data_IF_460156095016
#
_entry.id   IF_460156095016
#
_cell.length_a   1.000
_cell.length_b   1.000
_cell.length_c   1.000
_cell.angle_alpha   90.00
_cell.angle_beta   90.00
_cell.angle_gamma   90.00
#
_symmetry.space_group_name_H-M   'P 1'
#
loop_
_entity.id
_entity.type
_entity.pdbx_description
1 polymer ?
#
# COMPACT_ATOMS: atom_id res chain seq x y z
N UNK A 1 8.07 51.11 -8.97
CA UNK A 1 8.96 50.31 -10.20
C UNK A 1 9.77 49.73 -9.91
N UNK A 2 10.52 50.02 -8.46
CA UNK A 2 11.68 49.43 -7.84
C UNK A 2 10.95 47.59 -7.89
N UNK A 3 9.89 47.49 -7.21
CA UNK A 3 9.47 46.11 -6.53
C UNK A 3 9.44 44.95 -8.07
N UNK A 4 8.84 45.37 -9.34
CA UNK A 4 9.37 44.40 -10.37
C UNK A 4 10.48 43.82 -10.68
N UNK A 5 11.52 44.42 -10.63
CA UNK A 5 12.85 44.16 -11.11
C UNK A 5 13.24 43.23 -9.93
N UNK A 6 13.21 43.91 -8.53
CA UNK A 6 13.34 42.78 -7.56
C UNK A 6 12.72 41.06 -7.57
N UNK A 7 11.31 40.76 -8.25
CA UNK A 7 10.50 39.72 -8.51
C UNK A 7 11.31 39.23 -9.64
N UNK A 8 11.92 39.92 -10.61
CA UNK A 8 12.91 38.88 -12.23
C UNK A 8 14.14 38.65 -11.27
N UNK A 9 14.76 39.58 -10.90
CA UNK A 9 16.28 39.05 -10.42
C UNK A 9 16.22 37.63 -9.03
N UNK A 10 15.11 37.08 -8.47
CA UNK A 10 14.91 36.22 -7.65
C UNK A 10 14.54 35.29 -8.62
N UNK A 11 13.69 35.53 -9.44
CA UNK A 11 13.34 34.56 -10.34
C UNK A 11 14.20 33.88 -11.23
N UNK A 12 15.18 34.68 -11.57
CA UNK A 12 16.60 34.43 -11.80
C UNK A 12 17.78 33.58 -11.29
N UNK A 13 17.85 33.76 -10.11
CA UNK A 13 18.09 33.35 -8.76
C UNK A 13 18.11 31.45 -8.97
N UNK A 14 16.58 31.94 -8.66
CA UNK A 14 15.75 30.51 -9.03
C UNK A 14 15.50 29.66 -9.87
N UNK A 15 15.72 30.21 -11.01
CA UNK A 15 15.63 29.29 -12.28
C UNK A 15 17.47 28.77 -12.47
N UNK A 16 18.59 29.66 -12.19
CA UNK A 16 19.47 29.03 -12.04
C UNK A 16 19.93 27.94 -10.66
N UNK A 17 19.48 27.54 -9.50
CA UNK A 17 19.09 26.95 -8.51
C UNK A 17 18.31 25.46 -9.30
N UNK A 18 17.40 25.90 -9.78
CA UNK A 18 16.56 24.81 -10.63
C UNK A 18 17.44 24.00 -11.24
N UNK A 19 17.85 24.92 -12.50
CA UNK A 19 18.79 24.08 -13.33
C UNK A 19 20.17 23.37 -12.86
N UNK A 20 20.96 23.70 -11.44
CA UNK A 20 21.59 22.78 -11.11
C UNK A 20 21.32 21.82 -10.56
N UNK A 21 19.91 21.73 -9.97
CA UNK A 21 19.17 20.88 -9.10
C UNK A 21 18.62 19.48 -10.26
N UNK A 22 18.56 20.20 -11.46
CA UNK A 22 17.86 19.58 -12.68
C UNK A 22 19.01 18.64 -13.49
N UNK A 23 20.03 19.49 -13.85
CA UNK A 23 21.29 18.85 -14.62
C UNK A 23 21.97 17.79 -13.57
N UNK A 24 22.20 17.50 -12.04
CA UNK A 24 22.78 17.03 -11.81
C UNK A 24 21.66 15.49 -11.19
N UNK A 25 20.38 15.97 -11.36
CA UNK A 25 19.97 14.73 -11.54
C UNK A 25 19.67 14.13 -13.30
N UNK A 26 20.02 15.34 -14.09
CA UNK A 26 20.18 14.81 -15.44
C UNK A 26 20.93 13.88 -15.77
N UNK A 27 22.35 14.28 -14.85
CA UNK A 27 23.52 13.44 -15.09
C UNK A 27 23.71 12.35 -14.39
N UNK A 28 23.15 12.02 -13.54
CA UNK A 28 22.56 10.48 -13.20
C UNK A 28 22.04 9.67 -13.75
N UNK A 29 21.32 10.45 -14.61
CA UNK A 29 19.81 9.48 -15.23
C UNK A 29 20.64 8.90 -16.79
N UNK A 30 21.76 9.98 -17.66
CA UNK A 30 22.53 10.08 -18.78
C UNK A 30 23.55 8.87 -18.24
N UNK A 31 24.00 8.37 -17.69
CA UNK A 31 24.95 7.83 -17.04
C UNK A 31 25.01 6.43 -17.27
N UNK A 32 23.54 5.93 -17.03
CA UNK A 32 23.30 4.78 -17.41
C UNK A 32 22.64 4.18 -18.85
N UNK A 33 22.43 4.95 -19.36
CA UNK A 33 22.33 5.20 -21.25
C UNK A 33 23.67 5.03 -21.96
N UNK A 34 24.63 5.52 -21.78
CA UNK A 34 25.62 5.81 -22.20
C UNK A 34 26.55 4.29 -23.30
N UNK A 35 26.20 3.26 -22.13
CA UNK A 35 27.29 1.71 -22.79
C UNK A 35 26.41 1.13 -23.84
N UNK A 36 25.52 1.34 -24.33
CA UNK A 36 25.24 0.23 -25.43
C UNK A 36 24.64 0.89 -26.31
N UNK A 37 24.68 2.31 -27.11
CA UNK A 37 24.88 2.54 -28.29
C UNK A 37 26.36 2.96 -29.02
N UNK A 38 27.15 2.96 -28.41
CA UNK A 38 28.97 3.35 -29.28
C UNK A 38 29.23 1.91 -30.47
N UNK A 39 28.43 0.64 -30.30
CA UNK A 39 28.73 -0.59 -31.14
C UNK A 39 28.35 -0.97 -32.61
N UNK A 40 27.25 -0.08 -32.78
CA UNK A 40 26.64 -0.06 -34.04
C UNK A 40 26.67 0.94 -35.04
N UNK A 41 27.36 2.06 -34.85
CA UNK A 41 28.08 3.45 -35.63
C UNK A 41 29.10 3.47 -36.03
N UNK A 42 30.14 2.36 -35.75
CA UNK A 42 31.70 2.73 -36.27
C UNK A 42 31.89 1.83 -37.80
N UNK A 43 31.07 1.29 -38.34
CA UNK A 43 30.92 0.39 -39.24
C UNK A 43 29.80 1.16 -40.89
N UNK A 44 29.85 2.64 -40.58
CA UNK A 44 29.46 3.36 -41.74
C UNK A 44 29.48 4.82 -42.48
N UNK A 45 31.06 5.08 -41.71
CA UNK A 45 31.42 6.08 -42.60
C UNK A 45 32.95 6.18 -42.93
N UNK A 46 32.99 5.56 -44.14
CA UNK A 46 34.04 5.20 -44.87
C UNK A 46 34.01 5.38 -46.32
N UNK A 47 33.27 6.36 -46.97
CA UNK A 47 33.35 7.04 -48.23
C UNK A 47 32.98 8.25 -48.61
N UNK A 48 33.35 9.29 -49.15
CA UNK A 48 33.01 10.49 -50.15
C UNK A 48 32.84 12.03 -49.53
N UNK A 49 33.97 12.73 -49.92
CA UNK A 49 34.08 14.08 -50.58
C UNK A 49 32.77 15.02 -49.74
N UNK A 50 33.96 16.65 -49.47
CA UNK A 50 33.41 17.87 -49.25
C UNK A 50 32.76 18.34 -50.57
N UNK A 51 32.24 19.31 -49.91
CA UNK A 51 31.27 20.67 -50.74
C UNK A 51 30.90 21.55 -49.33
N UNK A 52 31.47 22.53 -48.92
CA UNK A 52 31.25 24.14 -48.81
C UNK A 52 29.87 24.34 -48.85
N UNK A 53 28.49 24.85 -48.27
CA UNK A 53 27.73 25.97 -48.62
C UNK A 53 26.77 26.21 -47.11
N UNK A 54 26.71 27.38 -46.45
CA UNK A 54 25.51 27.84 -45.66
C UNK A 54 25.43 27.49 -44.53
N UNK A 55 25.49 28.33 -43.41
CA UNK A 55 24.55 28.34 -42.30
C UNK A 55 23.32 28.34 -41.95
N UNK A 56 22.37 27.37 -41.95
CA UNK A 56 20.76 27.72 -41.94
C UNK A 56 20.72 27.88 -40.56
N UNK A 57 20.43 28.70 -39.87
CA UNK A 57 19.98 28.93 -38.34
C UNK A 57 18.91 27.92 -38.55
N UNK A 58 18.82 26.79 -37.69
CA UNK A 58 17.93 25.77 -37.44
C UNK A 58 17.15 27.01 -36.02
N UNK A 59 16.00 26.73 -35.75
CA UNK A 59 14.88 27.51 -34.98
C UNK A 59 15.34 26.49 -33.59
N UNK A 60 16.12 27.48 -32.80
CA UNK A 60 15.75 27.58 -31.49
C UNK A 60 14.81 26.55 -30.89
N UNK A 61 14.32 25.34 -30.89
CA UNK A 61 13.25 24.96 -30.20
C UNK A 61 12.97 25.11 -28.56
N UNK A 62 12.37 26.22 -28.42
CA UNK A 62 12.70 26.22 -26.95
C UNK A 62 11.46 25.38 -25.83
N UNK A 63 12.24 23.64 -26.04
CA UNK A 63 11.26 22.96 -25.08
C UNK A 63 10.91 23.39 -24.14
N UNK A 64 9.31 23.82 -24.63
CA UNK A 64 8.34 24.20 -23.44
C UNK A 64 7.72 23.41 -22.14
N UNK A 65 8.69 23.46 -21.06
CA UNK A 65 8.42 22.86 -19.92
C UNK A 65 7.12 22.72 -19.67
N UNK A 66 5.81 22.75 -20.57
CA UNK A 66 4.89 22.41 -20.58
C UNK A 66 4.41 21.03 -21.32
N UNK A 67 5.21 20.81 -21.60
CA UNK A 67 5.61 18.79 -22.25
C UNK A 67 5.84 18.09 -21.21
N UNK A 68 6.68 18.51 -19.91
CA UNK A 68 6.79 17.17 -18.87
C UNK A 68 5.28 16.03 -18.82
N UNK A 69 5.85 15.04 -18.65
CA UNK A 69 4.83 14.08 -18.16
C UNK A 69 3.99 14.32 -16.48
N UNK A 70 3.00 14.11 -16.29
CA UNK A 70 2.83 15.04 -15.57
C UNK A 70 3.07 14.30 -13.77
N UNK A 71 3.21 12.45 -14.17
CA UNK A 71 4.16 11.81 -13.04
C UNK A 71 5.49 12.38 -13.15
N UNK A 72 6.25 13.01 -13.77
CA UNK A 72 7.58 13.53 -13.59
C UNK A 72 7.62 14.93 -12.92
N UNK A 73 6.74 15.64 -13.46
CA UNK A 73 6.67 16.65 -12.86
C UNK A 73 5.85 16.66 -11.60
N UNK A 74 5.10 15.61 -10.67
CA UNK A 74 4.93 15.03 -9.40
C UNK A 74 6.06 14.80 -8.58
N UNK A 75 6.61 14.12 -9.21
CA UNK A 75 8.01 13.12 -8.87
C UNK A 75 8.80 15.08 -8.41
N UNK A 76 9.34 15.88 -9.15
CA UNK A 76 9.73 16.94 -9.16
C UNK A 76 9.50 17.68 -7.76
N UNK A 77 7.78 18.43 -8.11
CA UNK A 77 7.08 18.70 -7.05
C UNK A 77 7.28 18.41 -6.05
N UNK A 78 7.48 17.12 -5.49
CA UNK A 78 7.45 16.46 -4.09
C UNK A 78 8.55 16.39 -3.18
N UNK A 79 9.87 16.91 -3.82
CA UNK A 79 11.09 16.81 -3.72
C UNK A 79 11.19 17.95 -3.38
N UNK A 80 10.64 19.20 -3.84
CA UNK A 80 10.45 20.50 -3.51
C UNK A 80 10.44 20.66 -1.78
N UNK A 81 11.01 22.06 -1.08
CA UNK A 81 10.56 22.48 0.12
C UNK A 81 8.97 22.98 -0.33
N UNK A 82 8.33 23.14 0.64
CA UNK A 82 6.92 23.88 0.52
C UNK A 82 7.51 25.51 -0.09
N UNK A 83 8.17 25.80 0.10
CA UNK A 83 8.59 27.24 -0.41
C UNK A 83 8.79 27.65 -2.01
N UNK A 84 9.79 26.10 -2.27
CA UNK A 84 10.21 26.37 -3.66
C UNK A 84 8.93 25.56 -4.93
N UNK A 85 8.08 24.83 -3.79
CA UNK A 85 6.98 24.07 -4.41
C UNK A 85 5.88 25.31 -4.66
N UNK A 86 5.54 25.84 -4.05
CA UNK A 86 4.39 27.21 -3.85
C UNK A 86 5.13 28.46 -5.14
N UNK A 87 6.56 28.73 -5.34
CA UNK A 87 7.33 29.23 -6.39
C UNK A 87 7.30 28.57 -7.85
N UNK A 88 7.25 27.46 -8.08
CA UNK A 88 7.06 26.35 -9.15
C UNK A 88 5.88 26.09 -9.52
N UNK A 89 4.71 26.36 -8.39
CA UNK A 89 3.53 26.31 -8.97
C UNK A 89 2.99 27.57 -9.85
N UNK A 90 3.70 28.82 -9.58
CA UNK A 90 3.33 30.20 -10.64
C UNK A 90 3.74 29.97 -11.78
N UNK A 91 4.36 28.67 -12.05
CA UNK A 91 5.06 28.80 -14.06
C UNK A 91 3.52 28.55 -14.79
N UNK A 92 2.85 27.87 -14.67
CA UNK A 92 1.70 28.03 -15.02
C UNK A 92 0.31 26.99 -14.56
N UNK A 93 -1.01 27.05 -15.35
CA UNK A 93 -1.75 26.30 -14.82
C UNK A 93 -1.46 24.90 -14.52
N UNK A 94 -1.37 23.83 -15.13
CA UNK A 94 -0.20 22.49 -15.45
C UNK A 94 0.33 22.37 -13.90
N UNK A 95 1.65 23.30 -13.90
CA UNK A 95 2.23 23.43 -12.18
C UNK A 95 1.64 23.84 -11.21
N UNK A 96 0.49 23.98 -11.08
CA UNK A 96 -0.57 24.73 -10.37
C UNK A 96 -1.17 23.67 -9.60
N UNK A 97 -1.63 23.27 -10.77
CA UNK A 97 -2.65 21.67 -10.40
C UNK A 97 -1.83 20.56 -9.94
N UNK A 98 -0.68 20.22 -10.47
CA UNK A 98 0.46 19.40 -10.19
C UNK A 98 0.73 19.40 -8.49
N UNK A 99 1.24 21.01 -8.52
CA UNK A 99 1.76 21.44 -7.13
C UNK A 99 0.70 21.25 -6.06
N UNK A 100 -0.34 21.55 -6.10
CA UNK A 100 -1.63 21.36 -5.14
C UNK A 100 -1.89 19.70 -4.93
N UNK A 101 -2.25 18.87 -6.09
CA UNK A 101 -2.07 17.44 -5.58
C UNK A 101 -0.83 16.94 -4.81
N UNK A 102 0.36 17.52 -5.21
CA UNK A 102 1.57 17.16 -4.63
C UNK A 102 1.81 17.26 -3.03
N UNK A 103 0.81 18.75 -2.86
CA UNK A 103 1.03 19.01 -1.05
C UNK A 103 0.11 18.21 -0.55
N UNK A 104 -0.98 17.53 -0.87
CA UNK A 104 -2.09 16.52 -0.30
C UNK A 104 -1.50 15.52 -0.32
N UNK A 105 -0.35 14.86 -0.71
CA UNK A 105 -0.13 13.52 -0.77
C UNK A 105 -0.16 12.65 0.42
N UNK A 106 -0.47 11.54 -0.05
CA UNK A 106 -0.89 10.72 1.42
C UNK A 106 0.98 9.75 1.22
N UNK A 107 1.17 9.42 2.51
CA UNK A 107 2.37 8.41 2.50
C UNK A 107 2.04 6.85 2.15
N UNK A 108 2.65 6.33 1.19
CA UNK A 108 2.41 4.93 0.98
C UNK A 108 3.22 4.17 2.25
N UNK A 109 1.81 3.28 3.02
CA UNK A 109 2.20 1.93 3.92
C UNK A 109 3.88 1.86 4.07
N UNK A 110 4.49 1.57 4.65
CA UNK A 110 5.88 0.51 4.54
C UNK A 110 5.56 -0.79 4.87
N UNK A 111 6.41 -1.53 4.16
CA UNK A 111 6.65 -3.24 4.64
C UNK A 111 7.38 -3.00 5.62
N UNK A 112 6.83 -3.76 7.39
CA UNK A 112 7.43 -4.47 7.72
C UNK A 112 7.98 -5.56 8.14
N UNK A 113 8.99 -6.14 7.76
CA UNK A 113 9.81 -7.56 8.09
C UNK A 113 9.70 -8.02 9.17
N UNK A 114 9.67 -9.20 9.26
CA UNK A 114 9.72 -9.79 10.60
C UNK A 114 11.24 -10.89 10.81
N UNK A 115 11.79 -10.39 11.44
CA UNK A 115 13.15 -11.18 11.42
C UNK A 115 12.88 -12.96 12.11
N UNK A 116 13.45 -13.80 11.22
CA UNK A 116 13.64 -15.22 11.63
C UNK A 116 14.45 -15.31 13.02
N UNK A 117 15.26 -14.54 13.51
CA UNK A 117 16.23 -14.71 14.21
C UNK A 117 16.85 -13.11 14.88
N UNK A 118 17.01 -12.78 15.89
CA UNK A 118 17.02 -11.66 16.58
C UNK A 118 15.96 -11.12 16.54
N UNK A 119 15.79 -9.29 17.18
CA UNK A 119 15.50 -8.47 17.36
C UNK A 119 15.00 -7.10 16.57
N UNK A 120 16.01 -7.26 15.33
CA UNK A 120 16.02 -6.65 14.43
C UNK A 120 14.92 -6.53 13.21
N UNK A 121 13.90 -5.77 13.10
CA UNK A 121 13.19 -5.34 12.50
C UNK A 121 13.48 -4.25 11.38
N UNK A 122 12.89 -4.81 9.86
CA UNK A 122 13.40 -3.83 9.16
C UNK A 122 11.99 -3.35 8.14
N UNK A 123 12.27 -1.92 7.75
CA UNK A 123 11.05 -1.49 7.78
C UNK A 123 11.43 -0.43 5.92
N UNK A 124 10.17 -1.10 4.65
CA UNK A 124 10.90 -0.79 3.32
C UNK A 124 9.95 0.31 3.08
N UNK A 125 10.69 1.47 2.87
CA UNK A 125 9.55 2.26 2.38
C UNK A 125 9.64 1.94 1.19
N UNK A 126 8.10 1.96 0.02
CA UNK A 126 8.58 1.60 -1.39
C UNK A 126 8.01 2.56 -2.49
N UNK A 127 7.96 4.00 -1.74
CA UNK A 127 7.98 5.39 -2.27
C UNK A 127 9.68 5.96 -2.57
N UNK A 128 10.53 5.33 -1.68
CA UNK A 128 11.77 6.07 -1.51
C UNK A 128 12.69 4.84 -1.84
N UNK A 129 12.54 4.06 -1.57
CA UNK A 129 13.05 2.52 -2.05
C UNK A 129 14.24 2.55 -1.11
N UNK A 130 13.39 3.09 0.14
CA UNK A 130 15.20 3.17 1.24
C UNK A 130 14.16 1.98 2.66
N UNK A 131 15.39 1.49 2.85
CA UNK A 131 14.71 0.18 3.99
C UNK A 131 15.68 1.08 5.39
N UNK A 132 15.00 0.94 6.34
CA UNK A 132 15.23 1.65 7.75
C UNK A 132 15.00 0.41 8.58
N UNK A 133 16.11 0.45 10.11
CA UNK A 133 16.02 -0.64 10.98
C UNK A 133 15.57 -0.08 12.38
N UNK A 134 15.00 -1.06 13.41
CA UNK A 134 14.68 -1.06 14.34
C UNK A 134 14.79 -1.55 15.11
N UNK A 135 15.45 -2.29 16.44
CA UNK A 135 15.39 -3.04 17.54
C UNK A 135 14.35 -2.93 18.36
N UNK A 136 13.40 -3.81 18.31
CA UNK A 136 11.68 -3.98 18.84
C UNK A 136 11.97 -5.08 19.99
N UNK A 137 12.60 -5.20 20.76
CA UNK A 137 12.39 -6.47 22.14
C UNK A 137 11.58 -6.74 22.46
N UNK A 138 10.31 -5.52 22.87
CA UNK A 138 9.23 -5.67 22.98
C UNK A 138 8.55 -6.82 22.06
N UNK A 139 8.49 -7.05 21.16
CA UNK A 139 7.77 -7.65 20.03
C UNK A 139 8.62 -9.47 20.10
N UNK A 140 9.37 -9.59 21.03
CA UNK A 140 10.08 -11.26 21.15
C UNK A 140 9.22 -12.20 21.18
N UNK A 141 9.51 -13.11 21.32
CA UNK A 141 8.37 -13.93 21.25
C UNK A 141 6.59 -14.01 21.12
N UNK A 142 6.48 -12.84 20.14
CA UNK A 142 5.27 -12.17 19.97
C UNK A 142 4.78 -12.63 18.27
N UNK A 143 3.89 -12.75 18.14
CA UNK A 143 3.10 -12.74 16.65
C UNK A 143 2.50 -11.79 16.21
N UNK A 144 2.55 -11.16 15.58
CA UNK A 144 1.57 -9.93 14.76
C UNK A 144 0.62 -10.94 14.01
N UNK A 145 -0.84 -10.01 13.96
CA UNK A 145 -2.06 -10.53 14.16
C UNK A 145 -2.58 -9.44 13.14
N UNK A 146 -2.57 -8.20 13.06
CA UNK A 146 -3.61 -7.07 12.72
C UNK A 146 -2.60 -5.83 12.41
N UNK A 147 -2.40 -5.16 11.49
CA UNK A 147 -1.72 -3.22 11.63
C UNK A 147 -3.30 -2.52 11.56
N UNK A 148 -3.14 -1.11 11.83
CA UNK A 148 -4.29 -0.24 11.26
C UNK A 148 -3.42 1.41 12.16
N UNK A 149 -3.67 1.98 11.75
CA UNK A 149 -3.36 3.67 12.38
C UNK A 149 -2.42 3.23 12.84
N UNK A 150 -0.87 2.79 11.89
CA UNK A 150 0.33 2.95 13.04
C UNK A 150 0.57 1.77 13.60
N UNK A 151 -0.69 1.05 14.39
CA UNK A 151 -0.60 0.51 15.22
C UNK A 151 -0.96 -1.06 14.85
N UNK A 152 0.15 -2.20 15.58
CA UNK A 152 0.14 -3.31 15.62
C UNK A 152 -0.49 -3.94 16.87
N UNK A 153 -1.51 -4.83 16.55
CA UNK A 153 -1.89 -5.96 17.62
C UNK A 153 -1.37 -7.51 17.36
N UNK A 154 -0.67 -7.40 18.49
CA UNK A 154 -0.14 -8.65 18.89
C UNK A 154 -0.04 -10.18 20.19
N UNK A 155 0.35 -10.82 19.85
CA UNK A 155 -0.31 -12.35 20.39
C UNK A 155 1.09 -12.80 20.72
N UNK A 156 0.74 -12.88 21.66
CA UNK A 156 2.84 -13.95 22.49
C UNK A 156 1.97 -14.82 23.44
N UNK A 157 2.05 -16.50 22.73
CA UNK A 157 1.76 -17.80 22.97
C UNK A 157 1.89 -17.78 24.03
N UNK A 158 3.33 -17.95 24.88
CA UNK A 158 3.81 -18.03 26.44
C UNK A 158 2.74 -17.71 26.90
N UNK A 159 2.20 -16.50 27.21
CA UNK A 159 1.07 -16.13 28.23
C UNK A 159 -0.08 -15.80 28.00
N UNK A 160 -0.61 -16.24 26.73
CA UNK A 160 -2.30 -16.08 25.72
C UNK A 160 -2.38 -14.68 26.42
N UNK A 161 -1.56 -13.73 25.78
CA UNK A 161 -2.06 -12.19 25.71
C UNK A 161 -1.63 -11.46 24.66
N UNK A 162 -3.00 -10.56 24.30
CA UNK A 162 -2.88 -9.65 23.08
C UNK A 162 -2.35 -8.52 23.71
N UNK A 163 -1.56 -7.54 22.62
CA UNK A 163 -1.17 -6.06 23.22
C UNK A 163 -0.90 -5.42 22.40
N UNK A 164 -1.43 -4.01 21.81
CA UNK A 164 -0.93 -3.23 21.62
C UNK A 164 0.19 -2.80 21.27
N UNK A 165 1.27 -2.61 19.98
CA UNK A 165 2.31 -1.50 19.89
C UNK A 165 2.33 -0.67 19.30
N UNK A 166 2.95 0.50 19.44
CA UNK A 166 3.50 1.03 17.85
C UNK A 166 4.99 1.15 17.85
N UNK A 167 5.33 1.20 16.94
CA UNK A 167 6.61 0.70 16.73
C UNK A 167 7.61 2.01 16.68
N UNK A 168 7.12 3.28 16.29
CA UNK A 168 7.56 4.28 16.61
C UNK A 168 7.24 5.19 17.81
N UNK A 169 6.35 5.49 18.55
CA UNK A 169 6.57 5.72 19.48
C UNK A 169 6.61 4.74 20.78
N UNK A 170 7.22 3.52 20.78
CA UNK A 170 7.02 2.51 21.36
C UNK A 170 5.91 2.70 22.67
N UNK A 171 4.78 2.99 22.42
CA UNK A 171 3.98 2.77 22.88
C UNK A 171 2.98 1.23 23.51
N UNK A 172 2.73 1.10 24.55
CA UNK A 172 2.74 -0.42 24.45
C UNK A 172 0.75 -0.41 25.37
N UNK A 173 0.04 -0.86 24.80
CA UNK A 173 -1.35 -0.97 26.06
C UNK A 173 -1.75 -2.44 25.62
N UNK A 174 -1.76 -3.26 26.94
CA UNK A 174 -2.13 -4.71 27.44
C UNK A 174 -3.20 -4.62 26.99
N UNK A 175 -4.04 -6.01 26.62
CA UNK A 175 -5.13 -6.17 26.92
C UNK A 175 -4.94 -7.46 27.63
N UNK A 176 -6.60 -8.27 28.22
CA UNK A 176 -6.41 -9.15 28.87
C UNK A 176 -6.49 -10.34 28.28
N UNK A 177 -6.08 -11.33 28.87
CA UNK A 177 -5.67 -12.99 28.62
C UNK A 177 -6.95 -13.20 27.77
N UNK A 178 -6.49 -13.90 26.56
CA UNK A 178 -7.62 -14.51 25.77
C UNK A 178 -6.66 -15.63 24.72
N UNK A 179 -6.98 -16.52 25.08
CA UNK A 179 -6.53 -17.74 23.86
C UNK A 179 -6.74 -17.79 22.66
N UNK A 180 -6.33 -17.44 21.28
CA UNK A 180 -6.00 -17.36 19.99
C UNK A 180 -5.50 -18.66 19.52
N UNK A 181 -6.97 -19.24 19.23
CA UNK A 181 -6.70 -20.58 18.06
C UNK A 181 -7.06 -20.80 17.00
N UNK A 182 -5.95 -20.49 16.10
CA UNK A 182 -6.04 -20.15 14.51
C UNK A 182 -7.35 -19.30 13.82
N UNK A 183 -7.97 -18.47 14.95
CA UNK A 183 -8.50 -17.50 14.48
C UNK A 183 -8.21 -16.04 14.16
N UNK A 184 -8.42 -15.62 13.37
CA UNK A 184 -8.19 -14.01 13.01
C UNK A 184 -8.47 -12.84 13.33
N UNK A 185 -8.17 -11.89 13.91
CA UNK A 185 -8.21 -10.30 14.65
C UNK A 185 -8.44 -9.04 14.09
N UNK A 186 -9.11 -8.29 14.24
CA UNK A 186 -8.77 -7.19 14.20
C UNK A 186 -9.16 -6.41 14.72
N UNK A 187 -9.46 -4.71 14.99
CA UNK A 187 -9.32 -3.98 15.77
C UNK A 187 -10.07 -2.47 15.03
N UNK A 188 -10.72 -1.78 14.98
CA UNK A 188 -11.87 -0.85 14.72
C UNK A 188 -10.97 0.47 14.50
N UNK A 189 -9.84 0.86 15.32
CA UNK A 189 -9.25 2.29 15.28
C UNK A 189 -8.23 2.05 16.30
N UNK A 190 -7.37 3.42 15.92
CA UNK A 190 -6.30 3.36 17.16
C UNK A 190 -6.09 2.87 18.26
N UNK A 191 -5.67 2.26 19.31
CA UNK A 191 -6.36 1.92 20.28
C UNK A 191 -5.94 3.09 21.61
N UNK A 192 -5.59 4.07 21.17
CA UNK A 192 -5.60 5.43 22.09
C UNK A 192 -6.74 6.47 21.50
N UNK A 193 -7.93 5.71 20.91
CA UNK A 193 -8.81 6.57 20.13
C UNK A 193 -10.18 6.16 21.40
N UNK A 194 -10.69 6.56 21.94
CA UNK A 194 -11.78 6.37 22.11
C UNK A 194 -13.28 5.76 21.17
N UNK A 195 -13.61 4.54 21.70
CA UNK A 195 -14.07 3.61 20.80
C UNK A 195 -13.36 2.57 20.31
N UNK A 196 -12.08 2.67 20.18
CA UNK A 196 -11.58 1.11 19.81
C UNK A 196 -11.95 -0.09 20.33
N UNK A 197 -12.38 -1.34 19.60
CA UNK A 197 -13.00 -2.41 19.50
C UNK A 197 -12.31 -3.61 19.00
N UNK A 198 -11.80 -4.35 19.61
CA UNK A 198 -11.12 -5.53 19.26
C UNK A 198 -11.77 -7.09 18.76
N UNK A 199 -11.98 -7.24 17.62
CA UNK A 199 -13.05 -8.62 17.17
C UNK A 199 -12.07 -9.82 16.77
N UNK A 200 -12.52 -10.87 17.05
CA UNK A 200 -12.15 -12.00 16.44
C UNK A 200 -13.62 -13.07 16.23
N UNK A 201 -13.75 -13.66 15.34
CA UNK A 201 -14.45 -14.54 15.40
C UNK A 201 -14.14 -16.31 14.99
N UNK A 202 -14.52 -17.27 16.13
CA UNK A 202 -14.06 -18.71 15.75
C UNK A 202 -15.36 -19.47 15.30
N UNK A 203 -15.31 -20.58 14.30
CA UNK A 203 -15.99 -21.53 14.42
C UNK A 203 -15.90 -22.25 15.61
N UNK A 204 -16.89 -22.73 16.54
CA UNK A 204 -17.45 -23.48 17.66
C UNK A 204 -17.78 -24.76 16.55
N UNK A 205 -19.06 -24.88 15.93
CA UNK A 205 -19.23 -25.96 14.90
C UNK A 205 -19.52 -25.26 13.48
N UNK A 206 -20.63 -25.99 12.99
CA UNK A 206 -20.71 -25.77 11.67
C UNK A 206 -21.98 -24.98 11.38
N UNK A 207 -22.83 -25.04 12.60
CA UNK A 207 -23.79 -24.05 12.44
C UNK A 207 -23.53 -22.63 13.63
N UNK A 208 -22.09 -22.66 14.28
CA UNK A 208 -22.08 -21.66 15.68
C UNK A 208 -21.11 -20.87 15.37
N UNK A 209 -20.83 -19.87 15.22
CA UNK A 209 -19.58 -18.87 15.53
C UNK A 209 -19.62 -18.35 17.20
N UNK A 210 -18.21 -18.33 17.81
CA UNK A 210 -17.83 -17.39 19.10
C UNK A 210 -17.60 -16.21 18.34
N UNK A 211 -17.92 -14.95 18.50
CA UNK A 211 -17.58 -13.75 18.35
C UNK A 211 -16.91 -13.18 19.80
N UNK A 212 -16.00 -12.91 19.66
CA UNK A 212 -15.51 -12.44 20.75
C UNK A 212 -15.14 -10.66 20.53
N UNK A 213 -15.11 -9.85 21.65
CA UNK A 213 -14.71 -8.37 21.68
C UNK A 213 -14.20 -8.19 23.28
N UNK A 214 -13.12 -7.07 22.68
CA UNK A 214 -12.56 -6.55 23.61
C UNK A 214 -12.59 -5.47 23.34
N UNK A 215 -11.80 -4.03 24.61
CA UNK A 215 -11.51 -2.67 24.11
C UNK A 215 -10.15 -2.28 24.59
N UNK A 216 -9.57 -1.09 24.39
CA UNK A 216 -8.42 -0.78 25.23
C UNK A 216 -8.82 -0.38 26.93
N UNK A 217 -8.16 -1.29 27.59
CA UNK A 217 -8.24 -0.79 29.50
C UNK A 217 -9.54 -2.01 29.96
N UNK A 218 -10.16 -2.91 28.92
CA UNK A 218 -10.89 -3.89 29.32
C UNK A 218 -10.22 -4.66 30.64
N UNK A 219 -10.77 -5.47 31.32
CA UNK A 219 -10.66 -6.54 32.27
C UNK A 219 -10.49 -8.35 31.74
N UNK A 220 -11.33 -8.23 30.85
CA UNK A 220 -11.60 -9.26 30.02
C UNK A 220 -12.49 -9.32 28.94
N UNK A 221 -12.47 -10.53 28.08
CA UNK A 221 -13.04 -10.44 26.79
C UNK A 221 -14.72 -11.00 27.01
N UNK A 222 -15.55 -9.87 26.13
CA UNK A 222 -17.15 -9.95 25.96
C UNK A 222 -16.75 -11.40 24.62
N UNK A 223 -17.24 -12.53 24.87
CA UNK A 223 -17.58 -13.73 23.98
C UNK A 223 -19.42 -14.23 23.76
N UNK A 224 -19.80 -14.13 22.70
CA UNK A 224 -21.01 -14.72 22.40
C UNK A 224 -20.91 -15.75 20.90
N UNK A 225 -22.04 -16.25 21.13
CA UNK A 225 -22.30 -17.66 20.55
C UNK A 225 -23.49 -17.05 19.03
N UNK A 226 -23.74 -17.18 17.87
CA UNK A 226 -24.58 -16.75 17.01
C UNK A 226 -24.93 -17.56 16.46
N UNK A 227 -25.89 -18.01 16.00
CA UNK A 227 -26.08 -19.19 15.04
C UNK A 227 -25.34 -18.33 13.86
N UNK A 228 -24.57 -19.86 12.91
CA UNK A 228 -23.99 -18.96 11.54
C UNK A 228 -24.80 -20.25 10.44
N UNK A 229 -25.70 -19.51 9.79
CA UNK A 229 -26.64 -20.74 8.96
C UNK A 229 -25.95 -20.21 7.55
N UNK A 230 -24.38 -21.11 7.52
CA UNK A 230 -23.92 -21.11 6.05
C UNK A 230 -24.65 -22.74 5.01
N UNK A 231 -24.99 -22.49 4.02
CA UNK A 231 -25.13 -23.85 3.39
C UNK A 231 -23.97 -24.61 3.49
N UNK A 232 -22.97 -24.34 4.04
CA UNK A 232 -21.84 -25.70 3.84
C UNK A 232 -20.52 -25.32 5.30
N UNK A 233 -20.16 -26.48 5.96
CA UNK A 233 -19.87 -26.99 7.13
C UNK A 233 -18.77 -26.43 7.16
N UNK A 234 -17.89 -25.28 6.58
CA UNK A 234 -16.26 -25.45 6.64
C UNK A 234 -15.59 -24.27 5.72
N UNK A 235 -16.84 -23.02 6.28
CA UNK A 235 -16.17 -21.69 5.89
C UNK A 235 -15.50 -20.86 7.22
N UNK A 236 -14.41 -21.16 6.93
CA UNK A 236 -13.21 -20.28 8.24
C UNK A 236 -13.12 -19.07 7.67
N UNK A 237 -13.70 -17.63 8.46
CA UNK A 237 -13.14 -16.53 8.26
C UNK A 237 -12.11 -16.47 8.22
N UNK A 238 -11.56 -15.82 7.00
CA UNK A 238 -9.81 -15.77 6.68
C UNK A 238 -9.33 -14.25 6.34
N UNK A 239 -10.76 -13.39 6.44
CA UNK A 239 -10.39 -11.85 5.99
C UNK A 239 -11.34 -10.93 6.97
N UNK A 240 -10.93 -9.97 7.47
CA UNK A 240 -11.36 -9.15 8.27
C UNK A 240 -11.38 -7.61 7.83
N UNK A 241 -12.43 -6.80 7.85
CA UNK A 241 -12.19 -5.18 7.67
C UNK A 241 -13.03 -4.61 8.96
N UNK A 242 -12.80 -3.34 9.27
CA UNK A 242 -14.07 -2.42 10.18
C UNK A 242 -14.04 -1.39 8.72
N UNK A 243 -15.44 -0.83 8.65
CA UNK A 243 -15.90 -0.29 7.66
C UNK A 243 -17.28 0.26 7.99
N UNK A 244 -17.10 2.02 8.31
CA UNK A 244 -18.42 2.33 8.65
C UNK A 244 -19.11 1.39 10.02
N UNK A 245 -18.33 1.44 10.82
CA UNK A 245 -19.21 1.08 12.49
C UNK A 245 -19.08 -1.00 12.58
N UNK A 246 -18.66 -1.05 11.48
CA UNK A 246 -19.46 -3.18 11.35
C UNK A 246 -17.66 -3.49 11.22
N UNK A 247 -18.07 -4.80 11.34
CA UNK A 247 -17.05 -5.83 10.66
C UNK A 247 -17.10 -6.44 9.93
N UNK A 248 -16.59 -6.58 8.78
CA UNK A 248 -16.57 -7.89 7.74
C UNK A 248 -16.01 -8.64 7.91
N UNK A 249 -16.34 -9.70 7.63
CA UNK A 249 -15.93 -11.12 7.70
C UNK A 249 -15.89 -11.54 6.26
N UNK A 250 -14.75 -12.37 5.70
CA UNK A 250 -15.32 -12.80 4.39
C UNK A 250 -14.13 -14.51 4.47
N UNK A 251 -15.48 -15.47 4.09
CA UNK A 251 -14.84 -16.06 4.56
C UNK A 251 -13.92 -17.16 3.30
N UNK A 252 -13.16 -18.47 3.62
CA UNK A 252 -12.44 -18.93 2.51
C UNK A 252 -13.50 -18.41 1.16
N UNK A 253 -14.34 -19.54 1.29
CA UNK A 253 -15.11 -19.73 0.44
C UNK A 253 -16.08 -19.13 -0.11
N UNK A 254 -15.86 -17.21 0.15
CA UNK A 254 -16.36 -16.21 -0.16
C UNK A 254 -17.76 -15.78 0.34
N UNK A 255 -17.90 -16.24 1.39
CA UNK A 255 -19.63 -15.87 2.06
C UNK A 255 -19.09 -14.32 2.81
N UNK A 256 -19.73 -13.67 2.92
CA UNK A 256 -19.57 -12.26 3.41
C UNK A 256 -20.87 -12.33 5.38
N UNK A 257 -19.99 -12.26 6.23
CA UNK A 257 -20.49 -12.51 7.50
C UNK A 257 -20.43 -10.69 8.14
N UNK A 258 -21.05 -10.33 8.59
CA UNK A 258 -21.05 -8.76 9.25
C UNK A 258 -21.42 -9.07 10.70
N UNK A 259 -20.82 -8.25 11.44
CA UNK A 259 -21.00 -8.10 13.30
C UNK A 259 -21.08 -6.68 13.17
N UNK A 260 -22.63 -6.30 13.94
CA UNK A 260 -22.31 -5.05 14.42
C UNK A 260 -22.12 -5.58 15.85
N UNK A 261 -21.23 -4.05 16.25
CA UNK A 261 -20.85 -3.97 17.79
C UNK A 261 -21.49 -3.49 18.69
N UNK A 262 -22.60 -2.55 18.22
CA UNK A 262 -23.02 -1.69 18.96
C UNK A 262 -24.67 -2.50 19.13
N UNK A 263 -25.29 -2.98 18.27
CA UNK A 263 -26.29 -3.99 18.31
C UNK A 263 -26.02 -5.10 18.86
N UNK A 264 -24.74 -5.78 18.33
CA UNK A 264 -24.30 -6.65 19.16
C UNK A 264 -25.15 -7.95 18.00
N UNK A 265 -25.06 -8.12 16.82
CA UNK A 265 -25.65 -8.70 16.21
C UNK A 265 -24.72 -9.56 15.06
N UNK A 266 -24.94 -10.80 14.29
CA UNK A 266 -24.33 -11.48 13.29
C UNK A 266 -24.93 -11.73 12.04
N UNK A 267 -24.83 -11.76 11.54
CA UNK A 267 -25.73 -12.01 10.20
C UNK A 267 -24.68 -11.91 8.77
N UNK A 268 -24.96 -13.35 8.00
CA UNK A 268 -24.43 -13.71 7.08
C UNK A 268 -24.89 -12.52 5.78
N UNK A 269 -24.10 -12.05 5.25
CA UNK A 269 -24.68 -11.35 4.30
C UNK A 269 -25.36 -12.21 2.50
N UNK A 270 -26.13 -12.46 2.31
CA UNK A 270 -26.18 -13.05 0.93
C UNK A 270 -25.89 -12.48 -0.31
N UNK A 271 -24.36 -12.33 -0.18
CA UNK A 271 -23.67 -12.10 -1.50
C UNK A 271 -23.55 -13.10 -2.04
N UNK A 272 -23.06 -13.46 -3.66
CA UNK A 272 -23.02 -14.60 -4.34
C UNK A 272 -21.42 -14.31 -4.06
N UNK A 273 -20.50 -15.27 -4.02
CA UNK A 273 -19.16 -15.06 -3.89
C UNK A 273 -18.45 -14.46 -4.86
N UNK A 274 -17.41 -13.86 -4.65
CA UNK A 274 -16.93 -13.33 -6.06
C UNK A 274 -16.56 -14.20 -7.42
N UNK A 275 -17.07 -13.92 -8.41
CA UNK A 275 -16.80 -14.82 -8.95
C UNK A 275 -14.92 -15.08 -9.37
N UNK A 276 -15.14 -16.87 -9.36
CA UNK A 276 -13.20 -16.66 -9.55
C UNK A 276 -12.82 -17.84 -10.89
N UNK A 277 -12.05 -17.53 -11.87
CA UNK A 277 -12.23 -18.68 -12.58
C UNK A 277 -11.88 -20.04 -12.62
N UNK A 278 -12.12 -20.98 -12.91
CA UNK A 278 -12.20 -22.94 -12.26
C UNK A 278 -10.43 -23.02 -12.04
N UNK A 279 -9.71 -22.03 -12.94
CA UNK A 279 -8.38 -22.54 -12.40
C UNK A 279 -7.51 -22.19 -11.01
N UNK A 280 -8.98 -21.26 -10.38
CA UNK A 280 -8.09 -20.86 -9.00
C UNK A 280 -8.01 -21.72 -8.09
N UNK A 281 -8.02 -23.10 -8.48
CA UNK A 281 -7.72 -24.26 -7.24
C UNK A 281 -6.83 -24.67 -6.95
N UNK A 282 -5.36 -24.08 -7.07
CA UNK A 282 -4.16 -24.15 -6.87
C UNK A 282 -4.08 -24.81 -5.66
N UNK A 283 -2.96 -25.32 -5.40
CA UNK A 283 -2.25 -25.53 -3.77
C UNK A 283 -2.45 -24.25 -3.32
N UNK A 284 -2.63 -23.94 -1.96
CA UNK A 284 -2.78 -22.91 -1.48
C UNK A 284 -3.33 -21.46 -1.86
N UNK A 285 -4.52 -21.53 -2.41
CA UNK A 285 -5.03 -20.60 -3.21
C UNK A 285 -5.50 -19.64 -2.58
N UNK A 286 -6.07 -20.00 -0.83
CA UNK A 286 -6.67 -19.06 0.56
C UNK A 286 -5.71 -18.31 0.69
N UNK A 287 -4.01 -18.26 0.16
CA UNK A 287 -2.97 -17.21 0.54
C UNK A 287 -2.91 -15.91 -0.26
N UNK A 288 -3.66 -16.00 -1.40
CA UNK A 288 -3.97 -15.07 -2.65
C UNK A 288 -4.85 -14.26 -2.57
N UNK A 289 -5.70 -14.35 -1.91
CA UNK A 289 -6.64 -13.70 -1.37
C UNK A 289 -6.48 -12.72 -0.36
N UNK A 290 -7.28 -11.18 -0.60
CA UNK A 290 -6.74 -10.09 0.72
C UNK A 290 -8.13 -9.03 0.37
N UNK A 291 -8.11 -8.53 1.63
CA UNK A 291 -9.92 -7.50 1.79
C UNK A 291 -9.17 -6.06 2.20
N UNK A 292 -9.30 -5.32 2.02
CA UNK A 292 -9.27 -3.89 1.98
C UNK A 292 -10.37 -2.98 2.41
N UNK A 293 -10.25 -2.01 2.75
CA UNK A 293 -11.56 -1.14 3.33
C UNK A 293 -10.71 0.39 2.43
N UNK A 294 -11.60 1.37 2.41
CA UNK A 294 -10.94 2.66 1.81
C UNK A 294 -12.62 3.71 1.94
N UNK A 295 -12.67 4.30 2.97
CA UNK A 295 -13.65 5.64 2.75
C UNK A 295 -14.69 4.87 2.67
N UNK A 296 -15.07 4.02 2.98
CA UNK A 296 -16.55 3.27 2.81
C UNK A 296 -16.66 2.28 1.98
N UNK A 297 -15.64 2.10 1.31
CA UNK A 297 -15.75 0.97 0.27
C UNK A 297 -14.97 -0.11 0.79
N UNK A 298 -15.43 -1.79 -0.08
CA UNK A 298 -14.75 -2.44 0.54
C UNK A 298 -14.22 -3.13 -0.55
N UNK A 299 -13.25 -3.67 -0.34
CA UNK A 299 -12.39 -4.31 -1.94
C UNK A 299 -11.89 -5.70 -1.85
N UNK A 300 -11.78 -6.56 -1.96
CA UNK A 300 -10.99 -7.79 -2.34
C UNK A 300 -10.52 -7.99 -3.92
N UNK A 301 -8.94 -8.75 -3.11
CA UNK A 301 -8.55 -9.04 -4.45
C UNK A 301 -8.12 -10.36 -4.80
N UNK A 302 -7.99 -10.93 -5.79
CA UNK A 302 -7.74 -12.23 -6.01
C UNK A 302 -6.80 -12.37 -6.69
N UNK A 303 -5.70 -13.48 -6.22
CA UNK A 303 -4.31 -13.42 -7.00
C UNK A 303 -4.10 -15.16 -7.23
N UNK A 304 -3.70 -15.50 -8.58
CA UNK A 304 -3.49 -16.94 -8.65
C UNK A 304 -2.36 -16.99 -8.76
N UNK A 305 -1.37 -17.83 -9.63
CA UNK A 305 -0.62 -18.61 -10.17
C UNK A 305 -0.96 -18.39 -11.52
N UNK A 306 0.11 -17.40 -12.26
CA UNK A 306 -0.32 -17.28 -14.04
C UNK A 306 -1.50 -16.49 -14.34
N UNK A 307 -1.92 -15.93 -13.24
CA UNK A 307 -2.84 -15.28 -14.25
C UNK A 307 -2.86 -13.56 -13.59
N UNK A 308 -3.23 -12.48 -14.18
CA UNK A 308 -4.04 -10.93 -13.71
C UNK A 308 -4.64 -11.61 -12.04
N UNK A 309 -4.26 -10.37 -11.48
CA UNK A 309 -5.27 -10.10 -10.03
C UNK A 309 -6.68 -9.90 -10.32
N UNK A 310 -7.87 -9.82 -9.65
CA UNK A 310 -8.98 -9.48 -10.29
C UNK A 310 -8.87 -8.96 -8.95
N UNK A 311 -10.05 -7.50 -8.96
CA UNK A 311 -10.60 -7.10 -7.94
C UNK A 311 -11.82 -6.95 -7.82
N UNK A 312 -12.59 -6.83 -6.63
CA UNK A 312 -14.01 -6.67 -6.76
C UNK A 312 -14.26 -5.98 -5.47
N UNK A 313 -14.75 -4.89 -6.39
CA UNK A 313 -15.98 -4.08 -5.01
C UNK A 313 -16.80 -4.50 -4.45
N UNK A 314 -17.21 -4.12 -3.02
CA UNK A 314 -18.80 -4.48 -2.64
C UNK A 314 -19.45 -3.30 -3.33
N UNK A 315 -20.64 -3.60 -4.12
CA UNK A 315 -21.89 -3.06 -4.15
C UNK A 315 -22.92 -3.39 -2.80
N UNK A 316 -22.45 -2.50 -1.96
CA UNK A 316 -23.63 -2.38 -0.75
C UNK A 316 -25.12 -2.89 -0.92
N UNK A 317 -25.76 -1.87 -2.04
CA UNK A 317 -26.48 -2.10 -1.53
C UNK A 317 -27.72 -2.72 -2.86
N UNK A 318 -27.06 -3.15 -4.00
CA UNK A 318 -27.18 -4.38 -4.35
C UNK A 318 -27.22 -5.79 -3.98
N UNK A 319 -25.87 -5.89 -2.88
CA UNK A 319 -25.28 -6.67 -2.56
C UNK A 319 -24.85 -7.87 -3.60
N UNK A 320 -23.85 -7.09 -4.16
CA UNK A 320 -23.28 -7.92 -4.95
C UNK A 320 -21.86 -7.68 -5.06
N UNK A 321 -20.91 -8.22 -5.26
CA UNK A 321 -19.24 -8.50 -5.93
C UNK A 321 -19.40 -7.58 -7.78
N UNK A 322 -18.82 -6.10 -7.31
CA UNK A 322 -18.61 -5.91 -9.25
C UNK A 322 -16.89 -6.05 -9.13
N UNK A 323 -16.80 -6.63 -11.02
CA UNK A 323 -15.44 -6.31 -10.85
C UNK A 323 -14.93 -5.20 -11.45
N UNK A 324 -13.83 -4.78 -11.13
CA UNK A 324 -12.93 -3.37 -11.16
C UNK A 324 -12.24 -3.45 -12.24
N UNK A 325 -12.21 -2.70 -13.39
CA UNK A 325 -11.34 -2.54 -14.44
C UNK A 325 -9.87 -1.32 -13.91
N UNK A 326 -10.62 -0.51 -13.11
CA UNK A 326 -9.82 0.49 -12.50
C UNK A 326 -9.69 0.61 -10.82
N UNK A 327 -9.04 1.04 -10.35
CA UNK A 327 -9.78 1.57 -8.73
C UNK A 327 -9.46 3.20 -8.67
N UNK A 328 -9.54 3.96 -9.76
CA UNK A 328 -10.15 5.22 -9.79
C UNK A 328 -8.90 6.26 -8.89
N UNK A 329 -8.01 5.91 -8.79
CA UNK A 329 -6.90 6.54 -8.04
C UNK A 329 -6.95 5.97 -6.76
N UNK A 330 -7.42 4.59 -6.31
CA UNK A 330 -6.91 3.86 -5.03
C UNK A 330 -6.12 3.19 -5.35
N UNK A 331 -4.86 3.20 -4.25
CA UNK A 331 -4.09 2.12 -4.35
C UNK A 331 -4.08 0.98 -3.61
N UNK A 332 -4.12 -0.54 -3.75
CA UNK A 332 -4.71 -1.09 -2.27
C UNK A 332 -2.81 -1.96 -2.54
N UNK A 333 -2.98 -1.71 -0.82
CA UNK A 333 -1.42 -2.59 0.09
C UNK A 333 -1.73 -3.53 0.25
N UNK A 334 -1.83 -5.01 -0.79
CA UNK A 334 -2.58 -6.45 -0.06
C UNK A 334 -1.67 -7.11 0.87
N UNK A 335 -2.03 -7.55 1.94
CA UNK A 335 -0.96 -8.31 2.88
C UNK A 335 -2.01 -9.20 3.82
N UNK A 336 -1.82 -10.33 3.57
CA UNK A 336 -2.66 -11.44 4.68
C UNK A 336 -3.08 -11.58 5.61
N UNK A 337 -2.34 -10.76 6.79
CA UNK A 337 -3.56 -10.13 7.74
C UNK A 337 -4.06 -8.95 7.79
N UNK A 338 -3.55 -7.61 7.24
CA UNK A 338 -4.41 -6.40 7.36
C UNK A 338 -3.79 -5.64 5.41
N UNK A 339 -4.89 -5.49 4.95
CA UNK A 339 -4.33 -4.89 3.87
C UNK A 339 -4.89 -3.59 3.94
N UNK A 340 -4.10 -2.44 3.30
CA UNK A 340 -4.43 -1.04 3.63
C UNK A 340 -5.12 -0.08 1.99
N UNK A 341 -5.75 0.56 2.32
CA UNK A 341 -5.55 1.59 0.75
C UNK A 341 -5.80 3.24 1.04
N UNK A 342 -5.19 3.37 -0.14
CA UNK A 342 -4.98 4.74 -0.25
C UNK A 342 -5.02 5.08 -1.35
N UNK A 343 -5.57 6.66 -1.07
CA UNK A 343 -5.72 7.65 -2.03
C UNK A 343 -4.25 8.49 -2.49
N UNK A 344 -4.73 9.26 -2.97
CA UNK A 344 -3.73 10.38 -3.13
C UNK A 344 -2.22 10.17 -3.29
N UNK A 345 -1.74 9.21 -3.39
CA UNK A 345 -0.42 8.58 -4.01
C UNK A 345 0.13 9.45 -5.19
N UNK A 346 1.63 9.24 -5.33
CA UNK A 346 2.21 10.21 -6.48
C UNK A 346 1.66 9.15 -7.32
N UNK A 347 1.69 9.69 -9.03
CA UNK A 347 1.23 8.93 -9.93
C UNK A 347 1.55 7.18 -9.97
N UNK A 348 3.04 7.20 -10.26
CA UNK A 348 3.16 5.97 -10.87
C UNK A 348 2.40 4.49 -9.40
N UNK A 349 2.26 4.89 -8.11
CA UNK A 349 1.51 4.49 -7.44
C UNK A 349 -0.17 4.37 -7.67
N UNK A 350 -0.89 4.91 -8.47
CA UNK A 350 -2.20 5.17 -8.49
C UNK A 350 -2.46 3.70 -9.47
N UNK A 351 -3.36 3.12 -9.01
CA UNK A 351 -4.79 2.27 -9.82
C UNK A 351 -3.84 0.89 -9.39
N UNK A 352 -3.04 0.70 -8.39
CA UNK A 352 -2.21 -0.17 -8.63
C UNK A 352 -2.65 -1.06 -7.05
N UNK A 353 -2.16 -1.93 -7.16
CA UNK A 353 -2.21 -3.74 -6.38
C UNK A 353 -0.49 -3.72 -5.56
N UNK A 354 -0.27 -3.18 -4.78
CA UNK A 354 0.91 -3.55 -3.90
C UNK A 354 1.22 -4.54 -2.82
N UNK A 355 1.96 -5.64 -3.08
CA UNK A 355 1.71 -6.70 -2.21
C UNK A 355 3.40 -6.22 -1.30
N UNK A 356 2.85 -6.94 0.07
CA UNK A 356 3.81 -7.02 1.07
C UNK A 356 4.82 -8.36 0.70
N UNK A 357 5.78 -7.98 -0.42
CA UNK A 357 6.76 -8.53 -1.20
C UNK A 357 7.77 -8.13 -1.62
N UNK A 358 8.54 -7.98 -1.49
CA UNK A 358 10.20 -7.15 -1.55
C UNK A 358 10.88 -8.03 -2.70
N UNK A 359 11.23 -7.88 -3.82
CA UNK A 359 12.43 -8.59 -4.91
C UNK A 359 13.29 -8.13 -4.91
N UNK A 360 14.58 -8.75 -5.80
CA UNK A 360 16.06 -7.82 -6.53
C UNK A 360 16.33 -7.44 -4.72
N UNK A 361 17.06 -8.50 -3.40
CA UNK A 361 17.80 -7.62 -2.92
C UNK A 361 17.08 -6.94 -2.37
N UNK A 362 15.79 -6.53 -1.80
CA UNK A 362 15.29 -5.70 -0.94
C UNK A 362 14.99 -4.28 -2.10
N UNK A 363 15.01 -4.34 -3.05
CA UNK A 363 15.12 -2.85 -4.28
C UNK A 363 13.54 -2.56 -4.70
N UNK A 364 12.67 -4.17 -4.83
CA UNK A 364 11.59 -3.15 -5.32
C UNK A 364 10.37 -4.32 -5.01
N UNK A 365 9.60 -3.59 -4.34
CA UNK A 365 7.85 -4.17 -4.17
C UNK A 365 7.43 -4.54 -5.14
N UNK A 366 6.23 -6.15 -5.12
CA UNK A 366 5.99 -6.31 -6.27
C UNK A 366 4.71 -5.68 -6.06
N UNK A 367 3.85 -5.31 -7.37
CA UNK A 367 2.80 -4.41 -8.01
C UNK A 367 2.46 -4.92 -9.02
N UNK A 368 1.17 -4.39 -8.73
CA UNK A 368 0.51 -5.11 -10.12
C UNK A 368 -0.41 -3.55 -10.57
N UNK A 369 0.01 -2.87 -11.63
CA UNK A 369 -0.70 -1.59 -12.26
C UNK A 369 -1.85 -2.13 -13.59
N UNK A 370 -3.21 -1.38 -12.83
CA UNK A 370 -4.24 -1.35 -13.79
C UNK A 370 -4.14 -0.86 -14.60
N UNK A 371 -3.08 0.63 -14.68
CA UNK A 371 -3.11 1.38 -16.18
C UNK A 371 -2.27 0.28 -16.93
N UNK A 372 -1.69 -0.27 -17.17
CA UNK A 372 -0.69 -1.39 -17.49
C UNK A 372 -1.05 -2.35 -17.81
N UNK A 373 -1.67 -3.37 -17.34
CA UNK A 373 -2.52 -4.53 -16.97
C UNK A 373 -1.14 -5.39 -16.91
N UNK A 374 -0.28 -4.83 -16.20
CA UNK A 374 1.02 -5.89 -16.12
C UNK A 374 1.64 -6.22 -14.45
N UNK A 375 2.00 -6.78 -14.38
CA UNK A 375 3.34 -6.89 -12.92
C UNK A 375 4.56 -5.86 -12.76
N UNK A 376 5.07 -5.51 -11.97
CA UNK A 376 6.14 -5.18 -11.99
C UNK A 376 7.29 -5.36 -10.49
N UNK A 377 8.16 -6.06 -11.02
CA UNK A 377 8.88 -6.26 -12.03
C UNK A 377 8.02 -7.46 -13.08
N UNK A 378 8.85 -7.20 -14.22
CA UNK A 378 8.20 -8.16 -15.38
C UNK A 378 8.82 -9.31 -15.49
N UNK A 379 7.87 -10.59 -15.79
CA UNK A 379 8.19 -11.65 -15.88
C UNK A 379 8.52 -13.08 -14.52
N UNK A 380 7.84 -12.85 -13.72
CA UNK A 380 8.16 -13.63 -12.68
C UNK A 380 6.62 -14.38 -12.11
N UNK A 381 7.10 -15.56 -11.80
CA UNK A 381 6.26 -16.56 -11.54
C UNK A 381 6.06 -16.55 -10.19
N UNK A 382 4.41 -15.67 -9.70
CA UNK A 382 4.26 -15.60 -8.46
C UNK A 382 3.36 -16.37 -7.96
N UNK A 383 3.43 -17.37 -7.45
CA UNK A 383 3.18 -18.63 -6.57
C UNK A 383 3.20 -17.84 -5.40
N UNK A 384 1.55 -17.21 -5.16
CA UNK A 384 1.01 -16.64 -3.47
C UNK A 384 1.15 -18.14 -2.64
N UNK A 385 0.56 -18.95 -3.07
CA UNK A 385 0.11 -20.22 -2.68
C UNK A 385 1.32 -20.79 -1.93
N UNK A 386 2.64 -20.81 -2.25
CA UNK A 386 4.17 -21.21 -1.59
C UNK A 386 4.42 -20.69 -0.47
N UNK A 387 4.44 -18.91 -0.50
CA UNK A 387 5.45 -18.13 0.13
C UNK A 387 4.46 -18.32 1.73
N UNK A 388 5.00 -17.92 2.92
CA UNK A 388 4.45 -17.65 4.17
C UNK A 388 4.12 -16.57 3.95
N UNK A 389 2.71 -16.12 4.23
CA UNK A 389 2.00 -15.27 4.39
C UNK A 389 2.41 -14.35 5.94
N UNK A 390 2.81 -14.89 6.45
CA UNK A 390 3.47 -14.20 7.88
C UNK A 390 5.07 -13.90 8.22
N UNK A 391 6.01 -13.42 7.16
CA UNK A 391 7.19 -13.04 6.91
C UNK A 391 7.02 -11.51 6.98
N UNK A 392 5.56 -11.00 6.45
CA UNK A 392 5.97 -9.23 6.50
C UNK A 392 4.13 -8.65 6.50
N UNK A 393 3.94 -7.25 6.64
CA UNK A 393 3.10 -7.04 7.15
C UNK A 393 3.12 -5.28 7.22
N UNK A 394 2.01 -4.83 5.80
CA UNK A 394 1.92 -3.27 5.87
C UNK A 394 1.16 -2.33 6.87
N UNK A 395 2.37 -1.39 7.15
CA UNK A 395 2.23 -0.27 8.32
C UNK A 395 2.41 1.16 7.83
N UNK A 396 1.27 1.56 8.45
CA UNK A 396 1.59 3.02 8.32
C UNK A 396 3.14 3.56 8.93
N UNK A 397 3.77 4.64 7.82
CA UNK A 397 4.79 5.34 8.68
C UNK A 397 4.60 6.30 9.54
N UNK A 398 5.57 6.47 10.43
CA UNK A 398 5.36 7.96 11.21
C UNK A 398 4.99 8.92 10.52
N UNK A 399 4.31 10.13 10.73
CA UNK A 399 4.28 11.52 10.28
C UNK A 399 5.52 12.30 10.29
N UNK A 400 6.56 11.48 11.07
CA UNK A 400 7.26 12.78 11.29
C UNK A 400 8.60 11.35 11.31
N UNK A 401 9.66 11.78 10.15
CA UNK A 401 10.73 10.72 10.19
C UNK A 401 11.79 11.44 11.09
N UNK A 402 11.80 12.36 11.25
CA UNK A 402 13.40 12.76 11.99
C UNK A 402 13.01 12.07 14.23
N UNK A 403 12.30 12.15 14.34
CA UNK A 403 11.46 10.94 15.30
C UNK A 403 12.08 9.73 15.02
N UNK A 404 13.05 8.96 13.96
CA UNK A 404 13.21 8.22 13.50
C UNK A 404 14.39 7.67 13.01
N UNK A 405 15.15 9.38 12.86
CA UNK A 405 16.34 8.74 12.03
C UNK A 405 17.73 9.38 12.67
#
# INVERSE_FOLDING_TARGET
>A
TISIYLLSLHSLSLFFSLYKQIAASSVLIMAGRKRRKVKLLAEAIMEGKRVNTEEKKEPHEQQTWSELPTELLELIMSRLTLKENICASAVCKRWLSVAISVRVVSQAPWIMYFPKFGDLYEFYDPSQRKTYSLELLELRGSRVCYTKDGWLLLYRPRTHRLFFFNPFTQELIKLPRFEITYQIVAFSSAPTSPGCIVFTVKHISPTVVAVSTCHPGAVEWTTVNYQNRLPFVSSIWNKLVFCNGLFYCLSLTGWLGVFDPQERTWVIHVVPPPKCPENFFAKNWWKGKFMAEHKGDIFVVYTCCNENPIIFKLDQTKKVWEEMKTLSGVTLFASFLSSHARTDLLGMMRNSVYFSKVRFYGKRCISYSLDDCRYYPRKQCHDWGEQDPFESIWIEPPKDLSTFI
#
